data_IF_599148288522
#
_entry.id   IF_599148288522
#
_cell.length_a   1.000
_cell.length_b   1.000
_cell.length_c   1.000
_cell.angle_alpha   90.00
_cell.angle_beta   90.00
_cell.angle_gamma   90.00
#
_symmetry.space_group_name_H-M   'P 1'
#
loop_
_entity.id
_entity.type
_entity.pdbx_description
1 polymer ?
#
# COMPACT_ATOMS: atom_id res chain seq x y z
N UNK A 1 3.69 -38.37 33.90
CA UNK A 1 2.40 -37.66 33.34
C UNK A 1 3.05 -37.57 32.28
N UNK A 2 2.08 -38.25 31.02
CA UNK A 2 2.63 -38.51 29.40
C UNK A 2 2.89 -37.68 28.57
N UNK A 3 4.25 -37.81 27.84
CA UNK A 3 4.76 -37.24 26.82
C UNK A 3 4.00 -38.12 25.46
N UNK A 4 3.52 -37.08 24.93
CA UNK A 4 2.99 -37.32 23.68
C UNK A 4 3.51 -36.88 22.64
N UNK A 5 4.50 -38.05 21.89
CA UNK A 5 5.09 -37.38 20.41
C UNK A 5 4.46 -38.06 19.29
N UNK A 6 4.18 -36.50 18.90
CA UNK A 6 2.81 -36.45 17.59
C UNK A 6 4.22 -36.63 16.44
N UNK A 7 4.36 -37.90 15.73
CA UNK A 7 4.75 -37.56 14.48
C UNK A 7 3.92 -37.67 13.39
N UNK A 8 4.12 -36.93 12.69
CA UNK A 8 3.04 -36.52 11.42
C UNK A 8 4.06 -36.27 10.35
N UNK A 9 4.20 -37.93 9.47
CA UNK A 9 4.60 -37.90 8.31
C UNK A 9 5.04 -36.76 7.33
N UNK A 10 6.45 -37.37 6.80
CA UNK A 10 7.52 -36.43 5.81
C UNK A 10 6.21 -37.18 4.57
N UNK A 11 6.02 -36.58 3.92
CA UNK A 11 5.12 -36.74 2.71
C UNK A 11 6.44 -36.26 1.48
N UNK A 12 7.24 -37.55 1.12
CA UNK A 12 8.29 -37.29 -0.14
C UNK A 12 7.28 -37.36 -1.24
N UNK A 13 6.94 -35.81 -1.89
CA UNK A 13 7.06 -35.84 -3.45
C UNK A 13 7.70 -36.19 -3.97
N UNK A 14 7.93 -37.67 -4.45
CA UNK A 14 8.11 -38.00 -6.13
C UNK A 14 7.70 -37.18 -7.18
N UNK A 15 9.22 -36.10 -7.64
CA UNK A 15 9.20 -35.36 -8.96
C UNK A 15 8.80 -36.56 -10.02
N UNK A 16 7.74 -37.33 -10.51
CA UNK A 16 7.38 -37.97 -11.66
C UNK A 16 7.74 -36.76 -12.59
N UNK A 17 8.72 -37.12 -13.57
CA UNK A 17 9.23 -36.46 -14.50
C UNK A 17 8.49 -36.88 -15.59
N UNK A 18 7.56 -36.10 -16.13
CA UNK A 18 6.30 -36.05 -17.07
C UNK A 18 7.45 -35.59 -18.06
N UNK A 19 8.03 -36.47 -18.70
CA UNK A 19 8.00 -36.52 -20.50
C UNK A 19 6.62 -36.25 -21.22
N UNK A 20 6.28 -35.07 -21.30
CA UNK A 20 5.42 -34.57 -22.55
C UNK A 20 5.92 -35.12 -23.65
N UNK A 21 5.96 -36.29 -24.37
CA UNK A 21 5.22 -36.27 -25.83
C UNK A 21 4.32 -35.60 -26.73
N UNK A 22 4.77 -34.45 -27.17
CA UNK A 22 4.13 -33.54 -28.08
C UNK A 22 3.76 -34.59 -29.63
N UNK A 23 2.82 -34.77 -29.70
CA UNK A 23 2.08 -35.53 -30.79
C UNK A 23 2.79 -34.94 -32.03
N UNK A 24 4.04 -35.10 -32.77
CA UNK A 24 3.91 -34.32 -34.08
C UNK A 24 3.50 -35.55 -35.12
N UNK A 25 2.30 -35.01 -35.16
CA UNK A 25 1.26 -34.93 -36.38
C UNK A 25 1.53 -34.66 -38.07
N UNK A 26 2.69 -34.64 -38.45
CA UNK A 26 3.17 -34.49 -39.84
C UNK A 26 2.44 -36.00 -40.81
N UNK A 27 1.67 -35.60 -41.10
CA UNK A 27 1.00 -36.65 -42.29
C UNK A 27 2.39 -37.16 -43.43
N UNK A 28 3.25 -37.77 -42.80
CA UNK A 28 4.13 -38.30 -44.16
C UNK A 28 3.32 -38.54 -44.95
N UNK A 29 2.96 -37.83 -46.05
CA UNK A 29 3.05 -38.31 -47.64
C UNK A 29 4.51 -38.86 -48.03
N UNK A 30 4.24 -40.48 -47.98
CA UNK A 30 5.02 -40.82 -49.10
C UNK A 30 5.11 -40.42 -50.49
N UNK A 31 5.69 -39.20 -50.72
CA UNK A 31 6.54 -38.98 -52.02
C UNK A 31 7.81 -39.81 -52.28
N UNK A 32 7.43 -40.99 -53.23
CA UNK A 32 8.66 -41.87 -53.82
C UNK A 32 9.48 -40.66 -53.74
N UNK A 33 11.50 -41.17 -53.42
CA UNK A 33 12.23 -40.80 -53.42
C UNK A 33 12.41 -40.34 -55.33
N UNK A 34 12.33 -39.02 -55.61
CA UNK A 34 12.64 -38.56 -56.80
C UNK A 34 14.21 -38.88 -57.00
N UNK A 35 14.56 -39.94 -57.61
CA UNK A 35 16.17 -40.04 -57.98
C UNK A 35 16.81 -38.79 -58.49
N UNK A 36 17.60 -38.25 -57.57
CA UNK A 36 18.46 -36.88 -57.40
C UNK A 36 19.16 -37.52 -58.38
N UNK A 37 19.80 -36.83 -59.55
CA UNK A 37 20.96 -36.51 -60.44
C UNK A 37 22.45 -36.57 -59.87
N UNK A 38 23.28 -36.76 -59.97
CA UNK A 38 24.51 -36.88 -59.37
C UNK A 38 24.45 -35.22 -58.77
N UNK A 39 25.23 -35.58 -57.43
CA UNK A 39 25.47 -34.24 -57.10
C UNK A 39 26.33 -33.85 -57.17
N UNK A 40 26.13 -32.38 -58.19
CA UNK A 40 27.44 -31.80 -58.65
C UNK A 40 28.16 -31.85 -57.53
N UNK A 41 29.58 -31.78 -57.89
CA UNK A 41 30.72 -31.76 -57.16
C UNK A 41 30.72 -30.31 -56.20
N UNK A 42 30.66 -30.31 -55.15
CA UNK A 42 30.60 -28.78 -54.30
C UNK A 42 32.13 -28.56 -54.70
N UNK A 43 31.83 -27.44 -55.59
CA UNK A 43 32.98 -26.53 -56.01
C UNK A 43 33.55 -26.23 -54.64
N UNK A 44 35.05 -26.29 -55.03
CA UNK A 44 36.22 -26.47 -54.22
C UNK A 44 36.05 -24.84 -53.67
N UNK A 45 36.69 -24.79 -52.42
CA UNK A 45 36.35 -23.15 -51.77
C UNK A 45 37.62 -22.30 -52.39
N UNK A 46 37.55 -21.29 -52.73
CA UNK A 46 38.52 -20.15 -53.28
C UNK A 46 39.80 -20.44 -52.41
N UNK A 47 41.26 -20.56 -53.00
CA UNK A 47 42.38 -20.49 -51.68
C UNK A 47 42.27 -18.96 -51.67
N UNK A 48 41.13 -18.13 -51.96
CA UNK A 48 41.49 -16.70 -51.25
C UNK A 48 40.40 -17.24 -50.51
N UNK A 49 39.63 -17.43 -50.52
CA UNK A 49 38.23 -18.13 -49.25
C UNK A 49 39.27 -18.68 -48.07
N UNK A 50 39.71 -19.73 -48.57
CA UNK A 50 40.48 -20.52 -47.37
C UNK A 50 41.74 -19.78 -46.57
N UNK A 51 42.25 -18.83 -47.46
CA UNK A 51 43.27 -17.59 -46.74
C UNK A 51 42.47 -17.14 -45.60
N UNK A 52 41.60 -16.00 -45.82
CA UNK A 52 40.17 -15.54 -45.57
C UNK A 52 40.05 -16.40 -44.06
N UNK A 53 39.75 -17.40 -44.53
CA UNK A 53 39.01 -18.07 -43.20
C UNK A 53 40.04 -18.36 -42.00
N UNK A 54 41.30 -18.90 -42.45
CA UNK A 54 42.38 -19.07 -41.85
C UNK A 54 43.06 -17.73 -40.75
N UNK A 55 42.56 -16.92 -41.76
CA UNK A 55 42.61 -15.38 -40.57
C UNK A 55 41.76 -15.06 -39.58
N UNK A 56 40.57 -15.40 -40.37
CA UNK A 56 39.76 -15.03 -38.98
C UNK A 56 39.65 -16.19 -38.07
N UNK A 57 39.77 -17.16 -38.12
CA UNK A 57 40.73 -18.40 -37.36
C UNK A 57 41.65 -18.71 -36.49
N UNK A 58 42.29 -17.52 -36.84
CA UNK A 58 43.39 -16.93 -35.93
C UNK A 58 42.89 -16.09 -34.85
N UNK A 59 42.47 -15.07 -35.76
CA UNK A 59 42.14 -13.95 -34.75
C UNK A 59 41.07 -14.14 -33.45
N UNK A 60 39.96 -15.50 -33.84
CA UNK A 60 39.31 -15.58 -33.32
C UNK A 60 39.66 -16.59 -32.23
N UNK A 61 40.52 -17.13 -32.80
CA UNK A 61 41.44 -18.51 -31.57
C UNK A 61 41.86 -17.51 -30.85
N UNK A 62 42.61 -16.40 -30.52
CA UNK A 62 43.18 -15.20 -29.98
C UNK A 62 42.16 -15.05 -28.29
N UNK A 63 40.57 -15.17 -28.33
CA UNK A 63 39.82 -14.66 -27.82
C UNK A 63 39.52 -15.89 -26.92
N UNK A 64 39.96 -16.06 -25.88
CA UNK A 64 39.66 -17.19 -24.88
C UNK A 64 38.08 -17.94 -24.88
N UNK A 65 37.78 -18.99 -24.88
CA UNK A 65 36.70 -19.72 -24.37
C UNK A 65 35.60 -19.77 -23.57
N UNK A 66 36.49 -19.39 -22.51
CA UNK A 66 35.99 -18.60 -20.79
C UNK A 66 36.82 -17.21 -20.73
N UNK A 67 36.13 -16.39 -20.55
CA UNK A 67 36.60 -15.05 -19.99
C UNK A 67 35.93 -15.04 -18.26
N UNK A 68 36.83 -15.04 -17.42
CA UNK A 68 36.76 -14.65 -16.13
C UNK A 68 37.17 -13.10 -15.29
N UNK A 69 36.04 -12.89 -15.28
CA UNK A 69 35.76 -11.57 -14.97
C UNK A 69 37.18 -10.58 -13.60
N UNK A 70 37.15 -9.61 -13.58
CA UNK A 70 38.51 -9.13 -12.92
C UNK A 70 39.51 -10.20 -13.49
N UNK A 71 39.83 -10.60 -14.01
CA UNK A 71 41.71 -11.22 -14.52
C UNK A 71 42.40 -10.16 -15.42
N UNK A 72 43.76 -10.34 -15.52
CA UNK A 72 44.01 -9.39 -16.28
C UNK A 72 44.44 -9.92 -17.39
N UNK A 73 43.87 -10.73 -17.96
CA UNK A 73 44.88 -11.29 -19.79
C UNK A 73 43.55 -11.41 -20.02
N UNK A 74 42.90 -10.78 -20.52
CA UNK A 74 41.70 -10.40 -21.88
C UNK A 74 42.71 -9.85 -23.10
N UNK A 75 42.55 -10.27 -24.42
CA UNK A 75 43.10 -9.96 -25.13
C UNK A 75 42.39 -8.09 -25.30
N UNK A 76 43.85 -7.59 -26.02
CA UNK A 76 43.59 -5.88 -26.04
C UNK A 76 42.31 -5.34 -27.23
N UNK A 77 41.63 -6.90 -27.68
CA UNK A 77 40.48 -5.92 -28.23
C UNK A 77 38.82 -6.49 -27.22
N UNK A 78 38.73 -6.77 -26.07
CA UNK A 78 37.64 -7.03 -25.45
C UNK A 78 37.55 -6.31 -24.24
N UNK A 79 36.79 -5.56 -24.37
CA UNK A 79 36.83 -4.71 -22.87
C UNK A 79 35.09 -5.30 -22.38
N UNK A 80 34.98 -5.40 -21.24
CA UNK A 80 34.15 -6.23 -20.09
C UNK A 80 34.03 -5.15 -19.13
N UNK A 81 32.80 -4.44 -18.49
CA UNK A 81 32.19 -3.60 -17.56
C UNK A 81 32.17 -4.80 -16.27
N UNK A 82 33.22 -4.32 -15.71
CA UNK A 82 33.65 -5.30 -14.79
C UNK A 82 33.04 -4.61 -13.46
N UNK A 83 31.48 -3.64 -13.39
CA UNK A 83 31.43 -3.28 -12.27
C UNK A 83 29.77 -3.17 -12.87
N UNK A 84 29.39 -3.88 -13.96
CA UNK A 84 28.08 -4.38 -14.05
C UNK A 84 27.82 -5.76 -13.66
N UNK A 85 29.09 -6.10 -14.46
CA UNK A 85 28.58 -7.95 -14.48
C UNK A 85 28.02 -8.24 -12.70
N UNK A 86 29.60 -8.37 -11.54
CA UNK A 86 28.96 -8.61 -10.62
C UNK A 86 27.63 -8.27 -9.80
N UNK A 87 26.51 -7.53 -10.42
CA UNK A 87 25.85 -6.92 -9.94
C UNK A 87 24.59 -7.27 -10.97
N UNK A 88 24.61 -8.41 -11.40
CA UNK A 88 23.31 -8.62 -12.45
C UNK A 88 23.59 -10.03 -13.00
N UNK A 89 22.02 -10.96 -12.79
CA UNK A 89 22.37 -11.94 -13.04
C UNK A 89 22.45 -12.36 -14.83
N UNK A 90 22.69 -13.58 -15.03
CA UNK A 90 22.74 -13.57 -16.34
C UNK A 90 21.57 -14.16 -17.24
N UNK A 91 20.47 -14.20 -16.91
CA UNK A 91 18.92 -14.06 -17.30
C UNK A 91 18.42 -12.37 -17.49
N UNK A 92 19.09 -11.60 -16.73
CA UNK A 92 18.97 -10.16 -17.00
C UNK A 92 19.82 -9.71 -18.10
N UNK A 93 20.71 -10.36 -18.51
CA UNK A 93 20.83 -9.73 -20.08
C UNK A 93 20.32 -10.19 -21.09
N UNK A 94 20.37 -9.59 -22.31
CA UNK A 94 19.15 -9.45 -23.57
C UNK A 94 20.32 -8.74 -24.78
N UNK A 95 19.49 -9.16 -25.48
CA UNK A 95 20.57 -8.17 -26.84
C UNK A 95 20.34 -6.89 -26.85
N UNK A 96 19.15 -6.16 -26.17
CA UNK A 96 19.29 -4.66 -26.40
C UNK A 96 20.52 -4.32 -24.94
N UNK A 97 20.67 -4.54 -24.09
CA UNK A 97 21.76 -4.23 -22.99
C UNK A 97 23.17 -5.06 -23.12
N UNK A 98 23.67 -6.41 -24.02
CA UNK A 98 24.49 -7.16 -23.95
C UNK A 98 25.61 -6.04 -24.28
N UNK A 99 25.62 -5.17 -24.92
CA UNK A 99 26.55 -4.06 -25.06
C UNK A 99 27.35 -3.33 -24.40
N UNK A 100 26.30 -3.52 -23.13
CA UNK A 100 26.91 -3.02 -21.50
C UNK A 100 27.82 -3.50 -20.35
N UNK A 101 27.58 -5.10 -21.37
CA UNK A 101 28.33 -5.66 -20.35
C UNK A 101 29.81 -5.92 -21.43
N UNK A 102 29.57 -6.38 -22.51
CA UNK A 102 30.94 -6.53 -23.43
C UNK A 102 30.94 -5.97 -24.69
N UNK A 103 32.27 -5.50 -24.75
CA UNK A 103 32.78 -4.95 -26.49
C UNK A 103 33.81 -5.70 -26.91
N UNK A 104 33.96 -6.19 -28.19
CA UNK A 104 35.07 -6.86 -28.76
C UNK A 104 35.21 -5.64 -30.26
N UNK A 105 36.87 -5.30 -30.15
CA UNK A 105 36.61 -4.34 -31.23
C UNK A 105 36.98 -4.92 -32.41
N UNK A 106 37.08 -4.07 -33.55
CA UNK A 106 37.61 -5.41 -34.82
C UNK A 106 39.24 -5.13 -35.02
N UNK A 107 39.88 -6.05 -35.61
CA UNK A 107 41.26 -6.27 -35.69
C UNK A 107 41.51 -6.99 -36.88
N UNK A 108 42.81 -6.68 -37.42
CA UNK A 108 43.11 -6.70 -38.24
C UNK A 108 42.35 -6.95 -40.03
N UNK A 109 41.30 -6.01 -39.62
CA UNK A 109 40.42 -6.15 -40.89
C UNK A 109 39.24 -7.24 -40.42
N UNK A 110 39.20 -8.05 -39.40
CA UNK A 110 38.49 -8.66 -39.02
C UNK A 110 36.82 -8.09 -38.41
N UNK A 111 35.83 -8.33 -38.54
CA UNK A 111 34.69 -7.61 -38.58
C UNK A 111 34.25 -8.33 -36.92
N UNK A 112 33.80 -8.34 -35.75
CA UNK A 112 33.18 -8.96 -34.95
C UNK A 112 31.67 -8.33 -34.25
N UNK A 113 30.98 -9.30 -34.05
CA UNK A 113 29.80 -8.94 -33.79
C UNK A 113 29.51 -9.88 -32.62
N UNK A 114 28.64 -9.94 -31.53
CA UNK A 114 28.71 -10.41 -30.27
C UNK A 114 27.13 -10.37 -30.26
N UNK A 115 26.60 -11.84 -30.39
CA UNK A 115 24.82 -12.00 -29.92
C UNK A 115 24.76 -13.39 -28.81
N UNK A 116 23.42 -13.46 -28.15
CA UNK A 116 23.26 -14.21 -26.87
C UNK A 116 23.43 -15.48 -27.04
N UNK A 117 23.56 -16.45 -26.82
CA UNK A 117 23.21 -18.03 -27.47
C UNK A 117 22.01 -18.00 -26.68
N UNK A 118 21.20 -18.27 -27.25
CA UNK A 118 19.93 -19.31 -26.60
C UNK A 118 19.75 -20.26 -25.42
N UNK A 119 19.50 -19.85 -24.41
CA UNK A 119 19.36 -20.33 -22.82
C UNK A 119 21.13 -20.80 -22.40
N UNK A 120 22.32 -19.51 -23.18
CA UNK A 120 23.35 -19.35 -22.57
C UNK A 120 23.42 -18.92 -21.26
N UNK A 121 22.35 -18.50 -20.93
CA UNK A 121 22.26 -17.86 -19.30
C UNK A 121 22.13 -19.09 -18.21
N UNK A 122 22.70 -18.88 -17.18
CA UNK A 122 23.04 -19.90 -16.28
C UNK A 122 23.24 -18.76 -14.57
N UNK A 123 22.20 -18.51 -14.33
CA UNK A 123 22.36 -18.19 -12.78
C UNK A 123 22.28 -18.84 -11.70
N UNK A 124 22.70 -19.98 -11.79
CA UNK A 124 23.32 -20.99 -10.52
C UNK A 124 24.92 -20.72 -10.08
N UNK A 125 25.01 -20.93 -12.06
CA UNK A 125 27.04 -20.85 -11.62
C UNK A 125 27.34 -19.01 -11.76
N UNK A 126 26.69 -18.34 -12.49
CA UNK A 126 27.15 -16.95 -12.84
C UNK A 126 27.27 -16.85 -14.15
N UNK A 127 27.21 -17.82 -15.14
CA UNK A 127 27.85 -17.98 -16.43
C UNK A 127 26.79 -17.46 -16.90
N UNK A 128 27.31 -16.69 -18.50
CA UNK A 128 26.72 -16.16 -19.64
C UNK A 128 27.32 -16.90 -21.16
N UNK A 129 26.73 -17.31 -21.98
CA UNK A 129 27.11 -17.97 -22.78
C UNK A 129 26.82 -16.91 -24.30
N UNK A 130 27.52 -16.64 -24.70
CA UNK A 130 27.48 -15.68 -25.60
C UNK A 130 28.61 -16.21 -26.91
N UNK A 131 28.09 -15.44 -28.58
CA UNK A 131 28.22 -16.19 -29.77
C UNK A 131 28.95 -14.90 -29.80
N UNK A 132 30.35 -15.06 -30.57
CA UNK A 132 31.27 -14.37 -31.37
C UNK A 132 30.88 -14.91 -32.86
N UNK A 133 30.29 -14.07 -33.74
CA UNK A 133 30.72 -13.83 -34.79
C UNK A 133 31.99 -13.23 -35.75
N UNK A 134 32.30 -13.61 -36.13
CA UNK A 134 33.79 -13.14 -37.02
C UNK A 134 33.77 -13.28 -38.71
N UNK A 135 33.89 -12.24 -39.10
CA UNK A 135 33.47 -12.00 -40.48
C UNK A 135 34.72 -11.00 -41.33
N UNK A 136 35.31 -11.41 -42.67
CA UNK A 136 35.61 -10.78 -43.58
C UNK A 136 35.47 -10.74 -45.10
N UNK A 137 34.74 -10.10 -45.61
CA UNK A 137 33.18 -10.31 -46.60
C UNK A 137 32.59 -11.35 -46.12
N UNK A 138 32.33 -12.44 -47.13
CA UNK A 138 31.09 -12.91 -47.18
C UNK A 138 31.57 -14.38 -46.01
N UNK A 139 33.13 -14.85 -45.96
CA UNK A 139 33.23 -15.38 -44.56
C UNK A 139 33.41 -15.26 -43.47
N UNK A 140 32.36 -16.35 -42.72
CA UNK A 140 31.69 -16.13 -41.13
C UNK A 140 32.39 -17.55 -40.51
N UNK A 141 32.73 -17.12 -39.74
CA UNK A 141 33.03 -17.83 -37.94
C UNK A 141 32.34 -17.87 -36.97
N UNK A 142 31.96 -18.56 -36.51
CA UNK A 142 31.44 -18.47 -34.51
C UNK A 142 32.12 -18.92 -33.91
N UNK A 143 32.10 -18.48 -32.71
CA UNK A 143 33.04 -18.86 -31.58
C UNK A 143 32.05 -18.45 -30.45
N UNK A 144 31.57 -19.85 -29.22
CA UNK A 144 31.33 -19.66 -28.08
C UNK A 144 32.26 -19.14 -27.18
N UNK A 145 31.64 -18.70 -26.62
CA UNK A 145 32.95 -18.13 -25.19
C UNK A 145 31.23 -17.95 -24.17
N UNK A 146 32.07 -17.97 -22.73
CA UNK A 146 31.33 -18.25 -21.38
C UNK A 146 31.91 -17.25 -20.86
N UNK A 147 31.36 -16.82 -20.08
CA UNK A 147 31.69 -15.18 -18.92
C UNK A 147 31.08 -15.62 -18.07
N UNK A 148 32.09 -15.48 -17.18
CA UNK A 148 32.38 -16.17 -15.85
C UNK A 148 32.35 -15.03 -14.90
N UNK A 149 31.58 -14.75 -13.96
CA UNK A 149 31.42 -13.80 -12.78
C UNK A 149 30.38 -13.41 -12.26
N UNK A 150 29.30 -13.60 -13.17
CA UNK A 150 28.11 -11.98 -12.59
C UNK A 150 27.48 -12.97 -11.27
N UNK A 151 26.61 -12.41 -10.94
CA UNK A 151 26.28 -12.57 -9.53
C UNK A 151 25.04 -13.99 -9.87
N UNK A 152 25.13 -14.97 -9.14
CA UNK A 152 24.72 -16.09 -8.77
C UNK A 152 23.05 -15.72 -7.87
N UNK A 153 22.15 -16.35 -8.78
CA UNK A 153 20.80 -16.52 -7.49
C UNK A 153 21.15 -16.81 -6.18
N UNK A 154 22.13 -17.93 -5.91
CA UNK A 154 22.26 -17.71 -4.35
C UNK A 154 22.82 -16.55 -3.26
N UNK A 155 24.06 -15.72 -4.13
CA UNK A 155 24.20 -14.74 -3.82
C UNK A 155 23.53 -13.60 -3.86
N UNK A 156 22.29 -13.58 -4.63
CA UNK A 156 20.95 -12.65 -4.91
C UNK A 156 20.35 -12.53 -3.18
N UNK A 157 19.87 -14.12 -3.33
CA UNK A 157 19.53 -14.47 -2.26
C UNK A 157 20.07 -14.14 -0.84
N UNK A 158 21.43 -14.24 -0.66
CA UNK A 158 21.58 -14.05 0.44
C UNK A 158 21.93 -12.70 0.81
N UNK A 159 21.96 -11.97 -0.43
CA UNK A 159 22.14 -10.01 0.18
C UNK A 159 20.63 -9.93 0.23
N UNK A 160 19.45 -10.58 -0.29
CA UNK A 160 18.22 -10.20 0.12
C UNK A 160 18.20 -10.69 1.82
N UNK A 161 18.37 -11.81 1.96
CA UNK A 161 18.30 -12.32 3.53
C UNK A 161 18.93 -11.52 4.41
N UNK A 162 20.38 -10.56 4.06
CA UNK A 162 21.24 -9.91 5.08
C UNK A 162 20.52 -8.61 5.07
N UNK A 163 19.70 -8.29 3.72
CA UNK A 163 18.71 -6.66 4.11
C UNK A 163 17.71 -6.83 4.92
N UNK A 164 17.01 -7.80 4.53
CA UNK A 164 15.84 -7.85 5.62
C UNK A 164 16.30 -8.09 6.65
N UNK A 165 17.28 -9.20 7.48
CA UNK A 165 17.89 -9.10 8.69
C UNK A 165 18.31 -7.64 9.62
N UNK A 166 18.83 -6.98 8.63
CA UNK A 166 19.49 -5.07 8.61
C UNK A 166 18.08 -4.49 8.78
N UNK A 167 17.27 -4.35 7.94
CA UNK A 167 15.57 -3.77 8.33
C UNK A 167 14.78 -4.12 9.27
N UNK A 168 14.67 -5.75 9.70
CA UNK A 168 14.09 -5.86 11.19
C UNK A 168 14.89 -5.68 12.01
N UNK A 169 16.20 -5.69 12.14
CA UNK A 169 17.03 -5.01 13.18
C UNK A 169 16.96 -3.32 13.51
N UNK A 170 16.93 -2.60 12.38
CA UNK A 170 16.26 -1.47 12.59
C UNK A 170 15.72 -0.83 13.08
N UNK A 171 14.64 -1.05 12.36
CA UNK A 171 13.21 -1.73 12.78
C UNK A 171 12.50 -1.64 14.09
N UNK A 172 13.37 -3.02 14.63
CA UNK A 172 13.25 -3.46 16.48
C UNK A 172 13.93 -2.67 17.26
N UNK A 173 14.91 -1.52 17.00
CA UNK A 173 15.33 -0.47 17.53
C UNK A 173 14.24 0.72 18.12
N UNK A 174 13.83 0.81 17.28
CA UNK A 174 12.30 1.97 17.05
C UNK A 174 11.25 1.26 17.89
N UNK A 175 11.21 1.56 19.26
CA UNK A 175 10.09 1.61 20.25
C UNK A 175 8.90 2.79 20.03
N UNK A 176 9.57 3.77 19.99
CA UNK A 176 8.70 4.76 20.44
C UNK A 176 9.14 5.92 19.25
N UNK A 177 7.85 6.67 19.31
CA UNK A 177 8.21 8.17 18.20
C UNK A 177 8.33 9.62 18.85
N UNK A 178 9.02 10.36 18.40
CA UNK A 178 9.06 11.65 19.70
C UNK A 178 8.45 12.51 19.19
N UNK A 179 7.35 13.52 19.65
CA UNK A 179 6.14 14.21 18.66
C UNK A 179 6.89 15.71 19.08
N UNK A 180 6.61 16.67 18.49
CA UNK A 180 6.95 18.22 18.34
C UNK A 180 6.45 18.46 19.49
N UNK A 181 6.43 19.63 20.47
CA UNK A 181 5.47 20.79 21.23
C UNK A 181 4.11 20.70 20.50
N UNK A 182 4.02 21.04 19.28
CA UNK A 182 2.84 21.28 18.62
C UNK A 182 1.86 20.73 19.12
N UNK A 183 2.21 19.63 18.83
CA UNK A 183 1.09 17.90 18.99
C UNK A 183 0.44 18.11 20.54
N UNK A 184 1.09 18.83 21.80
CA UNK A 184 0.74 19.08 22.74
C UNK A 184 -0.78 19.55 22.85
N UNK A 185 -1.20 20.33 22.17
CA UNK A 185 -2.20 21.91 21.60
C UNK A 185 -3.06 20.88 20.55
N UNK A 186 -2.84 19.76 20.16
CA UNK A 186 -3.68 19.44 19.09
C UNK A 186 -4.04 18.18 19.20
N UNK A 187 -5.52 17.54 19.10
CA UNK A 187 -6.20 16.59 19.08
C UNK A 187 -5.86 15.63 18.01
N UNK A 188 -5.54 14.24 18.56
CA UNK A 188 -5.58 12.95 17.68
C UNK A 188 -6.21 12.98 16.50
N UNK A 189 -8.06 13.37 16.68
CA UNK A 189 -8.56 13.02 15.72
C UNK A 189 -8.48 14.36 14.34
N UNK A 190 -7.73 15.38 14.78
CA UNK A 190 -6.98 16.28 13.77
C UNK A 190 -6.07 16.05 13.06
N UNK A 191 -5.32 14.88 13.34
CA UNK A 191 -3.76 14.05 12.75
C UNK A 191 -4.47 13.59 11.83
N UNK A 192 -3.51 13.29 10.25
CA UNK A 192 -4.28 12.55 9.51
C UNK A 192 -2.96 12.12 8.64
N UNK A 193 -3.01 11.64 7.19
CA UNK A 193 -1.33 11.56 6.32
C UNK A 193 -1.05 12.82 5.96
N UNK A 194 -1.80 13.78 5.51
CA UNK A 194 -1.21 14.97 5.21
C UNK A 194 -0.65 16.07 5.68
N UNK A 195 -0.32 15.72 7.32
CA UNK A 195 -0.15 16.81 8.53
C UNK A 195 0.87 15.67 9.55
N UNK A 196 0.66 14.54 9.26
CA UNK A 196 1.18 13.87 10.61
C UNK A 196 2.89 14.02 11.06
N UNK A 197 3.84 14.15 9.81
CA UNK A 197 4.90 14.83 9.71
C UNK A 197 5.17 16.19 10.61
N UNK A 198 4.01 16.95 10.69
CA UNK A 198 4.42 18.19 11.34
C UNK A 198 4.00 18.12 12.98
N UNK A 199 3.45 16.71 13.35
CA UNK A 199 3.55 16.06 14.96
C UNK A 199 4.39 15.14 15.48
N UNK A 200 4.94 14.41 14.49
CA UNK A 200 5.20 13.41 14.94
C UNK A 200 7.00 13.30 14.43
N UNK A 201 8.05 13.02 15.07
CA UNK A 201 9.46 13.05 13.84
C UNK A 201 9.40 12.00 13.63
N UNK A 202 9.63 11.63 12.36
CA UNK A 202 10.08 10.76 11.46
C UNK A 202 11.94 9.82 11.60
N UNK A 203 11.89 8.74 11.76
CA UNK A 203 13.53 8.09 12.21
C UNK A 203 14.03 8.62 11.22
N UNK A 204 15.49 9.10 11.91
CA UNK A 204 16.46 9.10 10.88
C UNK A 204 17.02 8.07 10.23
N UNK A 205 17.14 7.96 9.02
CA UNK A 205 17.69 6.89 8.22
C UNK A 205 19.06 6.40 8.95
N UNK A 206 19.22 4.66 9.11
CA UNK A 206 20.41 4.33 9.23
C UNK A 206 20.82 2.67 8.72
N UNK A 207 21.85 2.58 8.31
CA UNK A 207 22.18 1.66 7.53
C UNK A 207 21.67 1.10 5.99
N UNK A 208 21.35 2.00 5.76
CA UNK A 208 20.17 2.13 4.04
C UNK A 208 19.25 1.88 4.19
N UNK A 209 18.48 2.16 5.54
CA UNK A 209 17.45 1.85 5.64
C UNK A 209 16.53 3.32 5.89
N UNK A 210 16.11 3.32 5.13
CA UNK A 210 15.14 4.79 5.38
C UNK A 210 13.71 4.95 6.04
N UNK A 211 13.31 5.43 7.08
CA UNK A 211 11.75 5.60 7.26
C UNK A 211 10.64 6.02 6.94
N UNK A 212 9.59 5.77 7.17
CA UNK A 212 8.25 6.74 6.55
C UNK A 212 7.17 6.39 8.11
N UNK A 213 6.21 7.49 7.79
CA UNK A 213 5.37 6.72 8.96
C UNK A 213 3.85 6.76 8.10
N UNK A 214 3.18 7.02 8.85
CA UNK A 214 1.42 7.09 8.33
C UNK A 214 0.51 6.98 9.54
N UNK A 215 -0.66 7.48 9.52
CA UNK A 215 -2.16 6.92 10.43
C UNK A 215 -2.01 5.61 10.05
N UNK A 216 -2.30 4.41 11.45
CA UNK A 216 -2.72 2.99 10.93
C UNK A 216 -4.43 3.34 10.53
N UNK A 217 -4.42 2.45 9.45
CA UNK A 217 -5.70 1.99 8.65
C UNK A 217 -6.70 1.32 9.40
N UNK A 218 -6.27 0.81 10.59
CA UNK A 218 -6.38 -0.60 11.42
C UNK A 218 -6.70 0.16 12.71
N UNK A 219 -6.62 1.02 12.88
CA UNK A 219 -6.33 1.78 14.77
C UNK A 219 -6.50 3.26 14.15
N UNK A 220 -7.12 4.12 14.69
CA UNK A 220 -7.38 5.46 15.13
C UNK A 220 -6.67 5.77 16.42
N UNK A 221 -6.37 7.45 16.45
CA UNK A 221 -5.86 7.96 17.70
C UNK A 221 -7.25 7.80 18.88
N UNK A 222 -7.21 8.24 20.08
CA UNK A 222 -8.10 8.53 21.02
C UNK A 222 -7.95 9.92 21.56
N UNK A 223 -8.80 10.81 21.78
CA UNK A 223 -9.08 11.83 22.14
C UNK A 223 -9.23 12.26 22.98
N UNK A 224 -9.65 11.20 24.21
CA UNK A 224 -9.78 11.02 25.67
C UNK A 224 -8.42 10.45 25.94
N UNK A 225 -7.54 10.29 25.10
CA UNK A 225 -5.95 9.66 25.91
C UNK A 225 -4.82 10.21 25.38
N UNK A 226 -5.02 10.87 24.16
CA UNK A 226 -4.15 11.85 23.70
C UNK A 226 -2.84 10.97 23.07
N UNK A 227 -3.51 9.95 22.21
CA UNK A 227 -2.53 9.22 21.50
C UNK A 227 -3.18 9.33 20.22
N UNK A 228 -1.92 8.44 19.09
CA UNK A 228 -2.39 8.21 17.85
C UNK A 228 -1.86 7.03 17.32
N UNK A 229 -2.14 6.21 16.53
CA UNK A 229 -1.29 4.97 16.12
C UNK A 229 -0.95 5.01 14.90
N UNK A 230 0.34 4.73 14.79
CA UNK A 230 0.53 4.95 13.41
C UNK A 230 1.80 3.91 12.56
N UNK A 231 1.67 3.71 11.67
CA UNK A 231 2.39 2.55 11.11
C UNK A 231 3.68 3.18 10.69
N UNK A 232 4.97 2.68 11.38
CA UNK A 232 6.28 2.87 10.63
C UNK A 232 6.54 1.84 9.57
N UNK A 233 7.16 2.56 8.73
CA UNK A 233 7.80 1.39 7.31
C UNK A 233 9.22 2.02 7.12
N UNK A 234 10.02 1.22 7.20
CA UNK A 234 11.27 0.63 6.81
C UNK A 234 11.81 0.34 5.50
N UNK A 235 12.69 1.09 5.12
CA UNK A 235 12.97 0.56 3.49
C UNK A 235 13.98 0.09 2.97
N UNK A 236 14.84 -0.88 2.36
CA UNK A 236 16.30 -1.01 2.05
C UNK A 236 15.88 -1.79 0.79
N UNK A 237 16.47 -0.53 -0.29
CA UNK A 237 16.51 -1.30 -1.84
C UNK A 237 14.72 -1.41 -2.14
N UNK A 238 14.32 -2.66 -2.30
CA UNK A 238 12.80 -2.98 -2.93
C UNK A 238 12.66 -3.69 -1.61
N UNK A 239 12.64 -3.90 -0.65
CA UNK A 239 12.46 -4.66 0.74
C UNK A 239 11.81 -3.31 1.50
N UNK A 240 10.43 -3.26 1.71
CA UNK A 240 9.40 -2.78 2.60
C UNK A 240 9.42 -4.10 4.20
N UNK A 241 8.97 -3.10 5.29
CA UNK A 241 8.67 -3.77 5.99
C UNK A 241 8.08 -2.67 7.11
N UNK A 242 6.58 -2.80 7.92
CA UNK A 242 6.66 -2.19 8.99
C UNK A 242 5.60 -2.67 10.13
N UNK A 243 5.57 -1.78 11.18
CA UNK A 243 5.10 -2.14 12.50
C UNK A 243 4.72 -0.77 12.87
N UNK A 244 3.47 -1.46 14.07
CA UNK A 244 2.40 -0.45 14.89
C UNK A 244 2.64 0.81 15.66
N UNK A 245 2.81 1.31 16.11
CA UNK A 245 3.38 1.77 17.17
C UNK A 245 2.63 3.13 18.04
N UNK A 246 1.91 2.79 19.23
CA UNK A 246 1.52 3.84 19.49
C UNK A 246 2.03 5.20 19.91
N UNK A 247 1.67 6.28 19.50
CA UNK A 247 2.42 7.98 19.91
C UNK A 247 1.66 8.81 20.68
N UNK A 248 2.19 9.10 21.90
CA UNK A 248 1.46 9.44 22.73
C UNK A 248 1.55 11.06 22.75
N UNK A 249 1.47 11.80 23.74
CA UNK A 249 1.76 13.53 23.75
C UNK A 249 0.66 14.43 23.16
N UNK A 250 -0.20 13.93 22.59
CA UNK A 250 -1.36 15.13 22.16
C UNK A 250 -2.06 15.48 23.52
N UNK A 251 -3.04 16.55 22.44
CA UNK A 251 -4.11 16.74 23.48
C UNK A 251 -4.67 16.02 23.72
N UNK A 252 -5.44 16.15 25.19
CA UNK A 252 -6.69 14.93 25.61
C UNK A 252 -7.54 16.37 25.96
N UNK A 253 -9.15 15.75 25.32
CA UNK A 253 -10.11 16.56 25.87
C UNK A 253 -10.47 15.83 27.10
N UNK A 254 -10.51 17.06 27.75
CA UNK A 254 -10.83 17.05 29.64
C UNK A 254 -12.54 16.43 30.11
N UNK A 255 -12.61 16.00 30.36
CA UNK A 255 -14.22 15.55 30.80
C UNK A 255 -15.21 16.25 31.34
N UNK A 256 -14.62 17.41 31.81
CA UNK A 256 -15.76 18.91 31.45
C UNK A 256 -15.77 19.54 30.26
N UNK A 257 -14.72 19.51 29.15
CA UNK A 257 -15.07 19.76 27.82
C UNK A 257 -16.20 18.76 27.15
N UNK A 258 -15.87 17.55 27.35
CA UNK A 258 -16.78 16.58 27.06
C UNK A 258 -18.19 16.57 27.18
N UNK A 259 -18.82 16.96 28.77
CA UNK A 259 -19.60 17.20 29.12
C UNK A 259 -20.00 18.91 29.25
N UNK A 260 -19.52 19.58 28.79
CA UNK A 260 -19.59 21.10 27.71
C UNK A 260 -20.09 20.61 26.53
N UNK A 261 -19.99 19.84 25.65
CA UNK A 261 -20.46 19.99 24.46
C UNK A 261 -21.39 18.82 24.29
N UNK A 262 -21.80 17.93 25.41
CA UNK A 262 -22.91 17.18 25.59
C UNK A 262 -24.56 18.31 26.02
N UNK A 263 -24.07 19.14 27.02
CA UNK A 263 -25.08 20.03 27.18
C UNK A 263 -25.45 21.28 26.33
N UNK A 264 -24.13 21.54 25.52
CA UNK A 264 -24.58 22.25 24.22
C UNK A 264 -25.57 21.52 23.23
N UNK A 265 -25.29 20.14 22.85
CA UNK A 265 -26.04 19.65 22.45
C UNK A 265 -27.71 18.89 22.33
N UNK A 266 -27.92 18.92 23.90
CA UNK A 266 -28.52 19.23 24.57
C UNK A 266 -29.77 19.84 24.53
N UNK A 267 -28.83 21.72 24.88
CA UNK A 267 -29.74 22.44 24.83
C UNK A 267 -29.92 22.75 23.23
N UNK A 268 -29.46 22.47 22.24
CA UNK A 268 -29.62 22.73 20.82
C UNK A 268 -31.33 22.02 20.70
N UNK A 269 -30.83 20.86 21.02
CA UNK A 269 -32.12 19.94 20.72
C UNK A 269 -33.12 20.23 21.30
N UNK A 270 -33.28 20.91 22.81
CA UNK A 270 -34.28 21.26 23.51
C UNK A 270 -34.91 22.45 23.06
N UNK A 271 -33.92 23.52 21.98
CA UNK A 271 -34.49 24.73 21.70
C UNK A 271 -35.44 24.47 20.27
N UNK A 272 -34.89 23.70 19.79
CA UNK A 272 -34.97 22.84 18.43
C UNK A 272 -37.04 22.49 18.21
N UNK A 273 -36.71 21.50 19.37
CA UNK A 273 -37.92 20.63 19.70
C UNK A 273 -39.13 21.75 19.92
N UNK A 274 -38.46 22.92 21.18
CA UNK A 274 -39.47 24.19 21.26
C UNK A 274 -39.67 24.82 20.65
N UNK A 275 -38.99 24.94 19.22
CA UNK A 275 -39.37 26.32 18.13
C UNK A 275 -39.97 25.24 17.12
N UNK A 276 -40.07 23.73 17.29
CA UNK A 276 -40.95 23.12 16.51
C UNK A 276 -42.67 23.35 16.72
N UNK A 277 -42.63 23.52 17.89
CA UNK A 277 -44.13 23.96 18.51
C UNK A 277 -44.57 25.50 18.62
N UNK A 278 -45.55 25.72 17.56
CA UNK A 278 -46.02 27.13 17.31
C UNK A 278 -46.89 27.12 18.10
N UNK A 279 -48.03 25.60 18.87
CA UNK A 279 -49.04 26.52 19.44
C UNK A 279 -49.58 24.98 20.54
N UNK A 280 -50.08 25.48 21.47
CA UNK A 280 -50.25 23.84 22.40
C UNK A 280 -52.15 23.80 22.24
N UNK A 281 -52.53 22.42 22.18
CA UNK A 281 -53.84 21.99 21.92
C UNK A 281 -54.36 21.78 22.91
N UNK A 282 -56.00 22.93 22.90
CA UNK A 282 -56.59 22.64 23.78
C UNK A 282 -57.02 20.96 24.30
N UNK A 283 -57.45 20.99 25.41
CA UNK A 283 -58.24 19.87 25.88
C UNK A 283 -59.50 19.74 25.56
N UNK A 284 -60.50 18.89 25.82
CA UNK A 284 -61.91 18.90 25.94
C UNK A 284 -62.07 19.57 27.00
N UNK A 285 -61.34 20.07 28.46
CA UNK A 285 -61.84 20.64 29.53
C UNK A 285 -62.20 22.02 29.50
N UNK A 286 -60.95 22.57 28.37
CA UNK A 286 -60.58 24.11 27.84
C UNK A 286 -61.86 24.46 27.30
N UNK A 287 -63.13 23.59 27.10
CA UNK A 287 -64.21 24.27 25.92
C UNK A 287 -65.28 24.41 27.10
N UNK A 288 -65.08 24.38 28.59
CA UNK A 288 -66.34 24.45 29.53
C UNK A 288 -66.20 25.45 30.38
N UNK A 289 -67.20 26.37 30.73
CA UNK A 289 -67.04 27.53 31.67
C UNK A 289 -65.96 27.46 32.90
N UNK A 290 -65.61 26.26 33.41
CA UNK A 290 -65.11 25.42 34.14
C UNK A 290 -63.61 25.93 34.39
N UNK A 291 -62.66 26.44 33.56
CA UNK A 291 -61.50 26.67 33.23
C UNK A 291 -61.28 27.80 33.91
N UNK A 292 -61.86 28.96 34.23
CA UNK A 292 -61.51 29.91 35.48
C UNK A 292 -61.29 29.10 36.85
N UNK A 293 -61.67 28.17 36.99
CA UNK A 293 -61.31 27.72 38.40
C UNK A 293 -60.22 26.86 38.52
N UNK A 294 -59.45 26.03 37.25
CA UNK A 294 -58.47 25.34 36.89
C UNK A 294 -57.51 26.43 36.70
N UNK A 295 -57.45 27.27 36.07
CA UNK A 295 -56.89 28.93 36.39
C UNK A 295 -56.43 29.21 37.74
N UNK A 296 -57.06 29.56 38.67
CA UNK A 296 -57.17 29.91 39.85
C UNK A 296 -56.42 28.85 40.96
N UNK A 297 -56.53 27.35 40.13
CA UNK A 297 -55.89 26.49 40.95
C UNK A 297 -54.79 26.13 40.56
N UNK A 298 -53.89 26.93 39.78
CA UNK A 298 -52.49 26.81 38.92
C UNK A 298 -52.78 24.88 38.26
N UNK A 299 -53.41 24.90 38.11
CA UNK A 299 -53.69 23.29 37.06
C UNK A 299 -53.47 23.45 36.01
N UNK A 300 -52.73 24.23 35.22
CA UNK A 300 -52.39 24.46 33.79
C UNK A 300 -52.54 23.64 32.67
N UNK A 301 -52.04 22.22 33.34
CA UNK A 301 -52.16 20.28 32.49
C UNK A 301 -52.95 20.33 32.14
N UNK A 302 -54.39 20.83 33.42
CA UNK A 302 -56.10 19.95 32.89
C UNK A 302 -56.52 21.04 31.41
N UNK A 303 -55.93 22.09 30.97
CA UNK A 303 -56.28 23.00 29.66
C UNK A 303 -55.75 22.92 28.43
N UNK A 304 -54.56 22.38 28.51
CA UNK A 304 -53.90 21.95 27.42
C UNK A 304 -52.84 21.08 27.20
N UNK A 305 -52.90 20.26 26.06
CA UNK A 305 -51.95 18.88 26.06
C UNK A 305 -50.30 19.10 25.89
N UNK A 306 -50.07 18.74 26.81
CA UNK A 306 -48.33 18.69 26.92
C UNK A 306 -48.03 17.79 25.21
N UNK A 307 -47.30 18.55 25.15
CA UNK A 307 -46.25 18.17 23.48
C UNK A 307 -45.53 16.63 24.20
N UNK A 308 -45.82 15.76 23.29
CA UNK A 308 -45.33 14.35 23.17
C UNK A 308 -43.60 14.36 23.25
N UNK A 309 -42.91 13.76 24.11
CA UNK A 309 -41.62 13.71 24.04
C UNK A 309 -41.01 13.51 22.58
N UNK A 310 -40.08 14.12 22.07
CA UNK A 310 -39.33 13.95 20.90
C UNK A 310 -37.75 14.20 21.01
N UNK A 311 -37.06 13.24 20.19
CA UNK A 311 -35.49 13.14 20.54
C UNK A 311 -35.13 13.25 22.22
N UNK A 312 -35.58 12.65 22.75
CA UNK A 312 -35.58 12.70 24.79
C UNK A 312 -35.67 13.72 24.90
N UNK A 313 -36.07 14.69 24.63
CA UNK A 313 -37.17 15.91 25.22
C UNK A 313 -37.98 15.44 25.66
N UNK A 314 -38.01 16.32 27.26
CA UNK A 314 -39.00 15.82 28.42
C UNK A 314 -40.14 16.99 28.44
N UNK A 315 -41.70 17.56 28.25
CA UNK A 315 -42.19 18.85 28.25
C UNK A 315 -42.83 18.62 29.60
N UNK A 316 -42.85 20.18 30.43
CA UNK A 316 -43.28 20.53 30.80
C UNK A 316 -44.33 22.30 30.65
N UNK A 317 -45.26 22.18 31.30
CA UNK A 317 -46.01 23.46 31.21
C UNK A 317 -46.24 24.31 32.77
N UNK A 318 -46.27 25.69 32.92
CA UNK A 318 -46.22 26.12 34.06
C UNK A 318 -47.07 27.45 33.69
N UNK A 319 -48.81 27.53 34.49
CA UNK A 319 -49.25 28.62 34.37
C UNK A 319 -48.17 30.24 34.47
N UNK A 320 -48.96 31.15 33.83
CA UNK A 320 -48.00 32.28 34.10
C UNK A 320 -49.20 33.52 34.37
N UNK A 321 -50.06 33.60 33.21
CA UNK A 321 -51.00 34.94 33.27
C UNK A 321 -52.18 34.61 32.62
N UNK A 322 -53.49 35.08 32.54
CA UNK A 322 -54.15 35.06 31.72
C UNK A 322 -55.22 36.93 31.62
N UNK A 323 -56.11 36.28 30.57
CA UNK A 323 -56.43 38.04 29.98
C UNK A 323 -57.75 37.17 29.31
N UNK A 324 -58.89 38.23 29.81
CA UNK A 324 -60.07 38.12 28.44
C UNK A 324 -60.32 39.05 27.67
N UNK A 325 -60.34 38.71 26.71
CA UNK A 325 -59.93 39.82 25.59
C UNK A 325 -61.24 39.74 24.53
N UNK A 326 -62.43 40.10 24.51
CA UNK A 326 -63.16 39.77 23.18
C UNK A 326 -64.34 38.83 23.46
N UNK A 327 -64.24 38.82 24.83
CA UNK A 327 -65.42 37.65 25.35
C UNK A 327 -64.68 36.37 24.83
N UNK A 328 -63.55 36.09 24.75
CA UNK A 328 -62.72 34.85 24.61
C UNK A 328 -61.20 35.06 25.58
N UNK A 329 -61.15 33.54 26.53
CA UNK A 329 -59.96 34.02 27.48
C UNK A 329 -58.73 33.99 26.27
N UNK A 330 -57.53 34.38 27.24
CA UNK A 330 -56.24 33.93 26.38
C UNK A 330 -55.49 33.49 27.49
N UNK A 331 -54.46 32.66 28.06
CA UNK A 331 -53.45 32.25 28.90
C UNK A 331 -51.36 32.47 28.17
N UNK A 332 -50.96 33.12 28.89
CA UNK A 332 -49.52 32.41 28.85
C UNK A 332 -49.55 31.19 29.55
N UNK A 333 -48.39 30.71 28.94
CA UNK A 333 -48.11 29.29 29.62
C UNK A 333 -46.62 28.88 29.21
N UNK A 334 -45.83 29.10 30.25
CA UNK A 334 -44.22 28.46 30.28
C UNK A 334 -44.28 26.88 29.74
N UNK A 335 -43.90 26.81 28.52
CA UNK A 335 -43.39 25.03 28.26
C UNK A 335 -41.82 25.13 28.39
N UNK A 336 -41.98 24.28 29.33
CA UNK A 336 -40.43 23.53 29.44
C UNK A 336 -40.09 22.44 28.90
N UNK A 337 -39.04 22.32 27.99
CA UNK A 337 -38.34 21.15 27.58
C UNK A 337 -37.02 21.15 28.25
N UNK A 338 -36.85 19.43 28.77
CA UNK A 338 -35.82 19.28 29.52
C UNK A 338 -35.49 17.89 29.10
N UNK A 339 -33.47 18.08 28.72
CA UNK A 339 -32.97 16.86 28.25
C UNK A 339 -31.46 16.85 28.93
N UNK A 340 -31.33 15.66 29.58
CA UNK A 340 -29.84 15.44 30.66
C UNK A 340 -29.23 16.31 31.74
N UNK A 341 -30.66 16.82 32.42
CA UNK A 341 -30.59 17.69 33.48
C UNK A 341 -30.76 19.19 33.20
N UNK A 342 -30.52 19.39 31.82
CA UNK A 342 -30.84 20.86 31.28
C UNK A 342 -32.08 21.00 30.78
N UNK A 343 -32.71 22.34 31.22
CA UNK A 343 -34.12 23.01 30.91
C UNK A 343 -33.67 24.33 30.46
N UNK A 344 -34.68 24.46 29.64
CA UNK A 344 -35.28 26.06 28.44
C UNK A 344 -36.40 26.05 28.43
N UNK A 345 -36.68 27.03 28.87
CA UNK A 345 -38.09 27.46 28.71
C UNK A 345 -38.77 28.43 27.16
N UNK A 346 -39.81 28.26 26.97
CA UNK A 346 -40.80 29.61 26.54
C UNK A 346 -42.00 30.00 26.59
N UNK A 347 -42.53 31.18 26.01
CA UNK A 347 -43.81 31.41 26.80
C UNK A 347 -44.23 31.43 25.15
N UNK A 348 -45.68 30.23 25.86
CA UNK A 348 -46.72 30.05 24.78
C UNK A 348 -47.94 30.81 25.11
N UNK A 349 -48.71 31.24 24.11
CA UNK A 349 -49.65 32.04 24.25
C UNK A 349 -51.07 31.29 23.49
N UNK A 350 -51.92 30.61 24.16
CA UNK A 350 -53.59 30.32 23.84
C UNK A 350 -54.53 30.58 23.57
N UNK A 351 -55.20 30.76 23.12
CA UNK A 351 -56.43 32.04 23.00
C UNK A 351 -57.42 31.18 22.66
N UNK A 352 -58.89 31.48 23.08
CA UNK A 352 -59.63 30.94 22.15
C UNK A 352 -60.74 30.27 23.23
N UNK A 353 -60.25 30.26 24.73
CA UNK A 353 -61.54 30.45 25.93
C UNK A 353 -62.59 30.52 25.85
N UNK A 354 -63.77 29.97 26.03
CA UNK A 354 -65.02 30.62 26.07
C UNK A 354 -65.33 31.22 27.46
N UNK A 355 -65.79 32.70 27.76
CA UNK A 355 -65.81 33.36 28.91
C UNK A 355 -67.08 33.10 29.20
#
# INVERSE_FOLDING_TARGET
>A
MKKVNLFLAGAAATLVSTVVIVPASIAATKTTPKEVGPVDPVNPISPIEQQIKEQIEKELGNIPSIIVVGTTNLPNNIMLNVDKIPNTLPSEVNETNLKDFIQIDNVNGVNFEVSLKPNGANDVTGELVIIVTSSIGNVIVQKEITIDGFQTEQERAQLKEQQKNILRSELEKINTLETFEVAKNTLPSQVNNQNITDFIKVPVSSNGVSFSIKISETASGSDTSGFVVVTLAGSIGDLTSEKTIIVNGFRIISPEEVQEQINIAADRDIQNELNSISSLEKTSLANNLAWQTAVLSGNATSLVNIPQSKNGVQFSIKYVDGSVHLGLGRFSIILSGSKNGRTISKTIVVTGFPV
#
